data_IF_382435783274
#
_entry.id   IF_382435783274
#
_cell.length_a   1.000
_cell.length_b   1.000
_cell.length_c   1.000
_cell.angle_alpha   90.00
_cell.angle_beta   90.00
_cell.angle_gamma   90.00
#
_symmetry.space_group_name_H-M   'P 1'
#
loop_
_entity.id
_entity.type
_entity.pdbx_description
1 polymer ?
#
# COMPACT_ATOMS: atom_id res chain seq x y z
N UNK A 1 -30.47 13.86 45.53
CA UNK A 1 -31.02 13.14 44.67
C UNK A 1 -30.51 14.40 43.72
N UNK A 2 -29.75 13.59 42.88
CA UNK A 2 -29.33 14.23 41.77
C UNK A 2 -29.76 13.30 40.60
N UNK A 3 -30.28 13.99 39.42
CA UNK A 3 -30.85 13.22 38.56
C UNK A 3 -29.58 13.82 36.85
N UNK A 4 -29.17 12.42 36.47
CA UNK A 4 -28.30 12.11 35.64
C UNK A 4 -29.16 11.95 34.62
N UNK A 5 -28.83 13.37 33.75
CA UNK A 5 -29.70 13.20 32.11
C UNK A 5 -28.85 12.31 31.31
N UNK A 6 -29.08 11.30 30.81
CA UNK A 6 -28.90 10.22 29.62
C UNK A 6 -29.06 11.64 28.43
N UNK A 7 -28.21 11.49 27.78
CA UNK A 7 -27.65 12.23 26.40
C UNK A 7 -27.47 11.17 26.03
N UNK A 8 -29.08 10.85 25.08
CA UNK A 8 -29.23 9.95 23.88
C UNK A 8 -28.81 9.82 22.79
N UNK A 9 -27.30 9.26 22.68
CA UNK A 9 -26.32 9.12 21.48
C UNK A 9 -26.72 8.63 20.37
N UNK A 10 -27.61 7.48 20.22
CA UNK A 10 -28.21 6.69 19.72
C UNK A 10 -29.59 7.06 18.31
N UNK A 11 -30.16 8.58 19.21
CA UNK A 11 -30.70 9.33 17.71
C UNK A 11 -30.11 9.86 17.15
N UNK A 12 -28.86 10.62 17.24
CA UNK A 12 -28.20 11.36 16.31
C UNK A 12 -27.16 10.47 15.12
N UNK A 13 -27.18 9.37 15.62
CA UNK A 13 -26.49 8.28 14.54
C UNK A 13 -27.31 7.39 13.42
N UNK A 14 -28.26 7.10 13.71
CA UNK A 14 -29.60 6.80 12.87
C UNK A 14 -29.72 7.62 12.07
N UNK A 15 -30.24 9.23 12.25
CA UNK A 15 -30.57 9.76 11.64
C UNK A 15 -29.67 10.40 10.24
N UNK A 16 -28.28 10.14 10.83
CA UNK A 16 -27.25 10.39 9.75
C UNK A 16 -27.13 9.36 9.20
N UNK A 17 -27.26 8.50 9.33
CA UNK A 17 -27.23 7.24 8.04
C UNK A 17 -28.23 7.36 7.67
N UNK A 18 -29.23 7.27 7.64
CA UNK A 18 -30.73 7.41 6.75
C UNK A 18 -30.30 8.82 5.69
N UNK A 19 -29.77 9.50 5.95
CA UNK A 19 -29.31 10.77 5.30
C UNK A 19 -28.30 10.26 4.69
N UNK A 20 -27.64 9.42 4.81
CA UNK A 20 -26.44 9.05 3.72
C UNK A 20 -26.95 8.03 2.83
N UNK A 21 -28.06 7.63 2.99
CA UNK A 21 -28.82 6.75 1.67
C UNK A 21 -29.37 7.23 0.79
N UNK A 22 -29.64 8.64 1.25
CA UNK A 22 -29.94 9.54 0.32
C UNK A 22 -28.95 10.57 -0.68
N UNK A 23 -28.02 10.54 0.19
CA UNK A 23 -27.01 11.83 -0.68
C UNK A 23 -25.66 10.67 -0.58
N UNK A 24 -24.79 10.76 -1.79
CA UNK A 24 -23.93 9.74 -1.90
C UNK A 24 -22.71 10.67 -1.08
N UNK A 25 -22.07 9.61 -0.81
CA UNK A 25 -20.94 10.08 0.03
C UNK A 25 -19.70 10.54 -0.75
N UNK A 26 -19.10 11.64 -0.40
CA UNK A 26 -18.07 12.35 -1.29
C UNK A 26 -16.65 11.57 -0.60
N UNK A 27 -15.79 10.89 -1.44
CA UNK A 27 -14.42 10.31 -1.27
C UNK A 27 -13.30 11.32 -1.83
N UNK A 28 -12.58 11.54 -1.14
CA UNK A 28 -11.49 12.64 -1.59
C UNK A 28 -10.03 11.36 -1.21
N UNK A 29 -9.35 10.86 -2.98
CA UNK A 29 -8.51 10.06 -3.10
C UNK A 29 -7.35 10.72 -3.37
N UNK A 30 -6.29 11.23 -2.48
CA UNK A 30 -4.62 12.03 -2.27
C UNK A 30 -3.92 10.96 -2.97
N UNK A 31 -3.38 11.36 -3.78
CA UNK A 31 -2.11 10.21 -4.50
C UNK A 31 -3.06 9.43 -5.88
N UNK A 32 -4.21 9.81 -6.38
CA UNK A 32 -5.29 9.14 -6.90
C UNK A 32 -4.59 8.21 -8.33
N UNK A 33 -3.81 8.66 -8.81
CA UNK A 33 -3.08 8.25 -9.99
C UNK A 33 -2.08 7.37 -9.68
N UNK A 34 -1.82 6.88 -8.54
CA UNK A 34 -0.49 5.76 -7.90
C UNK A 34 -0.90 4.59 -8.39
N UNK A 35 0.03 3.58 -8.05
CA UNK A 35 -0.30 2.25 -8.08
C UNK A 35 -1.91 1.56 -7.44
N UNK A 36 -1.95 2.38 -5.99
CA UNK A 36 -3.32 1.75 -5.51
C UNK A 36 -4.49 2.57 -6.12
N UNK A 37 -4.65 3.97 -5.76
CA UNK A 37 -5.41 4.79 -7.29
C UNK A 37 -6.11 3.96 -8.15
N UNK A 38 -5.04 3.92 -8.88
CA UNK A 38 -5.59 3.42 -10.44
C UNK A 38 -6.58 2.30 -10.09
N UNK A 39 -6.52 1.30 -9.07
CA UNK A 39 -7.63 0.11 -9.52
C UNK A 39 -8.88 0.70 -7.98
N UNK A 40 -8.45 1.35 -6.94
CA UNK A 40 -9.31 2.33 -6.26
C UNK A 40 -10.27 3.46 -6.61
N UNK A 41 -10.52 4.14 -7.65
CA UNK A 41 -11.16 5.26 -7.98
C UNK A 41 -12.60 4.25 -8.99
N UNK A 42 -11.96 3.37 -9.69
CA UNK A 42 -12.97 2.55 -10.24
C UNK A 42 -13.80 1.86 -9.12
N UNK A 43 -13.09 1.05 -8.17
CA UNK A 43 -14.16 0.87 -7.03
C UNK A 43 -15.07 1.68 -6.04
N UNK A 44 -14.66 3.03 -6.04
CA UNK A 44 -15.58 3.55 -5.19
C UNK A 44 -16.44 4.36 -6.78
N UNK A 45 -16.25 4.92 -7.86
CA UNK A 45 -16.98 5.26 -8.88
C UNK A 45 -17.92 4.02 -9.16
N UNK A 46 -17.32 3.11 -9.24
CA UNK A 46 -18.71 2.18 -9.70
C UNK A 46 -19.93 1.60 -8.62
N UNK A 47 -18.97 1.85 -7.57
CA UNK A 47 -19.78 1.76 -6.27
C UNK A 47 -21.00 3.06 -6.00
N UNK A 48 -20.68 3.51 -6.62
CA UNK A 48 -21.46 4.71 -6.38
C UNK A 48 -21.31 6.04 -5.73
N UNK A 49 -20.02 6.23 -4.85
CA UNK A 49 -19.32 7.42 -4.89
C UNK A 49 -19.31 8.71 -5.35
N UNK A 50 -19.85 9.91 -4.42
CA UNK A 50 -18.42 10.97 -5.59
C UNK A 50 -17.54 10.96 -5.13
N UNK A 51 -16.37 10.74 -6.20
CA UNK A 51 -14.89 10.65 -5.98
C UNK A 51 -14.61 11.63 -6.55
N UNK A 52 -13.84 12.52 -5.72
CA UNK A 52 -12.30 13.59 -6.38
C UNK A 52 -11.02 12.81 -6.04
N UNK A 53 -10.39 13.04 -7.34
CA UNK A 53 -8.83 12.39 -7.67
C UNK A 53 -7.93 13.47 -7.61
N UNK A 54 -7.22 13.68 -6.61
CA UNK A 54 -6.81 14.39 -6.50
C UNK A 54 -4.95 14.16 -6.81
N UNK A 55 -4.34 14.69 -7.76
CA UNK A 55 -2.74 14.20 -8.30
C UNK A 55 -2.08 15.67 -8.65
N UNK A 56 -0.76 15.42 -8.31
CA UNK A 56 0.37 16.68 -8.29
C UNK A 56 0.15 16.92 -9.74
N UNK A 57 0.37 16.29 -11.04
CA UNK A 57 0.13 16.07 -12.12
C UNK A 57 -0.84 15.65 -12.78
N UNK A 58 -0.82 15.76 -14.25
CA UNK A 58 -2.11 15.08 -14.97
C UNK A 58 -1.25 13.77 -15.29
N UNK A 59 -1.05 13.07 -14.71
CA UNK A 59 -0.88 12.02 -14.73
C UNK A 59 -1.92 10.33 -14.93
N UNK A 60 -1.66 9.63 -16.48
CA UNK A 60 -2.68 8.44 -16.70
C UNK A 60 -2.44 7.71 -15.23
N UNK A 61 -3.54 6.91 -15.03
CA UNK A 61 -3.54 6.05 -13.95
C UNK A 61 -2.88 4.32 -14.54
N UNK A 62 -1.73 3.48 -14.41
CA UNK A 62 -1.70 2.70 -14.77
C UNK A 62 -2.73 1.60 -15.50
N UNK A 63 -3.76 1.78 -15.29
CA UNK A 63 -4.57 0.85 -15.98
C UNK A 63 -5.98 1.79 -16.30
N UNK A 64 -5.71 2.17 -18.15
CA UNK A 64 -7.51 2.61 -18.14
C UNK A 64 -8.85 1.85 -17.52
N UNK A 65 -9.58 2.76 -16.73
CA UNK A 65 -10.90 2.24 -16.90
C UNK A 65 -12.18 3.36 -16.99
N UNK A 66 -13.17 2.99 -17.55
CA UNK A 66 -13.95 3.54 -17.72
C UNK A 66 -14.18 4.78 -16.56
N UNK A 67 -13.99 4.51 -15.72
CA UNK A 67 -14.49 5.38 -14.03
C UNK A 67 -13.87 6.82 -14.29
N UNK A 68 -12.10 6.51 -14.75
CA UNK A 68 -11.47 7.33 -14.96
C UNK A 68 -12.16 8.44 -15.92
N UNK A 69 -12.69 8.01 -16.30
CA UNK A 69 -13.48 9.68 -17.49
C UNK A 69 -14.67 9.83 -16.57
N UNK A 70 -14.80 9.71 -15.46
CA UNK A 70 -15.59 10.27 -15.42
C UNK A 70 -15.67 10.65 -13.90
N UNK A 71 -13.67 10.62 -13.36
CA UNK A 71 -14.04 10.84 -11.58
C UNK A 71 -13.27 12.58 -11.81
N UNK A 72 -13.85 13.27 -11.11
CA UNK A 72 -13.21 14.88 -11.28
C UNK A 72 -11.81 14.82 -10.55
N UNK A 73 -10.90 15.07 -11.52
CA UNK A 73 -9.64 15.08 -11.29
C UNK A 73 -9.70 16.16 -10.90
N UNK A 74 -8.17 16.69 -9.65
CA UNK A 74 -7.89 17.93 -8.92
C UNK A 74 -6.68 17.99 -8.93
N UNK A 75 -5.85 18.81 -9.98
CA UNK A 75 -4.13 19.21 -9.47
C UNK A 75 -4.38 20.34 -7.96
N UNK A 76 -3.49 19.33 -6.90
CA UNK A 76 -3.08 19.73 -6.17
C UNK A 76 -2.04 19.02 -5.31
N UNK A 77 -1.20 19.55 -4.67
CA UNK A 77 0.09 19.81 -4.52
C UNK A 77 0.47 19.63 -3.19
N UNK A 78 0.41 18.71 -2.27
CA UNK A 78 0.60 19.02 -0.59
C UNK A 78 1.81 19.22 -0.18
N UNK A 79 2.96 19.12 -1.16
CA UNK A 79 4.85 19.48 -0.43
C UNK A 79 4.60 21.05 -0.92
N UNK A 80 4.10 21.40 -2.04
CA UNK A 80 4.49 23.17 -2.59
C UNK A 80 2.78 23.85 -2.55
N UNK A 81 2.05 23.15 -2.12
CA UNK A 81 0.55 24.40 -1.99
C UNK A 81 0.43 24.45 -0.64
N UNK A 82 0.73 25.94 -0.31
CA UNK A 82 0.23 26.24 1.60
C UNK A 82 -1.06 26.17 1.68
N UNK A 83 -1.95 26.08 1.02
CA UNK A 83 -3.21 26.03 1.25
C UNK A 83 -4.07 24.42 0.66
N UNK A 84 -3.23 23.78 1.09
CA UNK A 84 -3.91 22.37 0.52
C UNK A 84 -4.53 21.94 1.52
N UNK A 85 -4.48 22.35 2.64
CA UNK A 85 -5.54 21.15 3.49
C UNK A 85 -7.01 22.65 3.81
N UNK A 86 -6.98 23.60 3.70
CA UNK A 86 -7.72 24.63 2.83
C UNK A 86 -8.65 24.46 1.38
N UNK A 87 -8.16 23.98 0.75
CA UNK A 87 -8.88 23.42 -0.69
C UNK A 87 -9.14 21.99 -0.44
N UNK A 88 -8.45 21.53 0.46
CA UNK A 88 -9.13 19.71 0.72
C UNK A 88 -10.81 19.71 1.36
N UNK A 89 -10.47 21.02 2.62
CA UNK A 89 -11.81 21.32 3.09
C UNK A 89 -13.02 21.68 2.12
N UNK A 90 -12.45 22.77 1.88
CA UNK A 90 -13.36 23.10 0.74
C UNK A 90 -14.00 22.20 -0.92
N UNK A 91 -13.15 20.94 -0.79
CA UNK A 91 -13.70 19.73 -1.12
C UNK A 91 -15.12 19.18 -0.60
N UNK A 92 -15.57 19.62 0.67
CA UNK A 92 -16.29 18.99 1.26
C UNK A 92 -16.22 16.96 1.67
N UNK A 93 -15.74 16.53 2.11
CA UNK A 93 -15.27 15.05 1.70
C UNK A 93 -15.86 14.74 3.61
N UNK A 94 -16.32 13.77 2.98
CA UNK A 94 -17.20 12.53 4.04
C UNK A 94 -16.29 11.21 4.81
N UNK A 95 -14.82 11.14 3.38
CA UNK A 95 -14.35 10.20 3.28
C UNK A 95 -12.81 10.96 2.70
N UNK A 96 -11.66 10.65 3.21
CA UNK A 96 -10.51 11.24 3.00
C UNK A 96 -9.41 9.10 3.17
N UNK A 97 -9.15 9.62 1.27
CA UNK A 97 -7.75 8.28 1.39
C UNK A 97 -6.94 8.93 1.33
N UNK A 98 -5.87 8.63 1.94
CA UNK A 98 -4.41 9.33 2.04
C UNK A 98 -3.28 8.31 1.55
N UNK A 99 -3.36 7.99 -0.20
CA UNK A 99 -2.03 7.43 -0.20
C UNK A 99 -1.22 8.31 -0.80
N UNK A 100 -0.36 8.96 -0.35
CA UNK A 100 0.98 9.85 -0.92
C UNK A 100 1.38 10.45 0.38
N UNK A 101 1.65 10.39 1.89
CA UNK A 101 1.13 10.89 3.18
C UNK A 101 2.99 10.33 3.78
N UNK A 102 4.10 10.66 3.51
CA UNK A 102 5.36 10.19 3.66
C UNK A 102 5.85 10.92 5.12
N UNK A 103 5.70 11.77 5.99
CA UNK A 103 6.39 12.03 7.13
C UNK A 103 4.85 12.38 8.59
N UNK A 104 5.33 12.63 9.46
CA UNK A 104 4.23 13.10 10.58
C UNK A 104 3.49 13.94 10.40
N UNK A 105 3.89 15.07 9.93
CA UNK A 105 4.01 16.71 10.00
C UNK A 105 2.35 16.79 9.03
N UNK A 106 2.45 15.98 7.82
CA UNK A 106 1.50 15.68 7.20
C UNK A 106 0.41 15.38 7.99
N UNK A 107 0.66 14.20 8.05
CA UNK A 107 0.05 13.38 9.43
C UNK A 107 -1.03 14.75 10.16
N UNK A 108 -0.15 15.33 11.25
CA UNK A 108 -0.56 16.36 11.91
C UNK A 108 -1.59 17.15 11.57
N UNK A 109 -1.61 17.91 10.07
CA UNK A 109 -2.03 18.84 9.25
C UNK A 109 -3.41 18.50 9.22
N UNK A 110 -3.49 17.18 8.53
CA UNK A 110 -4.94 16.52 8.12
C UNK A 110 -5.66 16.40 9.40
N UNK A 111 -5.04 15.89 10.77
CA UNK A 111 -5.86 15.57 11.82
C UNK A 111 -6.31 17.00 12.51
N UNK A 112 -5.28 18.11 12.81
CA UNK A 112 -5.52 19.42 13.09
C UNK A 112 -6.68 19.97 11.81
N UNK A 113 -6.77 20.05 10.80
CA UNK A 113 -7.25 20.70 9.68
C UNK A 113 -8.79 20.10 9.51
N UNK A 114 -9.03 18.67 10.11
CA UNK A 114 -10.20 17.87 10.19
C UNK A 114 -10.64 17.81 11.61
N UNK A 115 -9.90 17.61 12.83
CA UNK A 115 -10.77 18.17 13.81
C UNK A 115 -11.81 18.66 14.17
N UNK A 116 -13.22 18.02 14.19
CA UNK A 116 -14.36 19.03 14.63
C UNK A 116 -14.95 19.24 13.49
N UNK A 117 -14.93 19.00 12.54
CA UNK A 117 -15.14 19.07 10.84
C UNK A 117 -16.95 17.71 10.92
N UNK A 118 -16.47 17.46 11.50
CA UNK A 118 -17.70 15.82 11.03
C UNK A 118 -17.05 14.68 10.17
N UNK A 119 -15.99 15.31 10.02
CA UNK A 119 -15.50 14.24 8.43
C UNK A 119 -15.43 12.37 9.27
N UNK A 120 -16.36 12.03 7.97
CA UNK A 120 -16.67 10.58 8.34
C UNK A 120 -15.54 9.81 8.31
N UNK A 121 -14.43 9.41 8.11
CA UNK A 121 -13.54 8.21 7.48
C UNK A 121 -11.99 8.72 7.26
N UNK A 122 -11.15 8.90 7.84
CA UNK A 122 -9.78 9.08 7.49
C UNK A 122 -8.76 7.93 7.29
N UNK A 123 -8.40 7.32 5.70
CA UNK A 123 -8.09 6.42 5.27
C UNK A 123 -6.43 6.56 5.49
N UNK A 124 -5.27 5.63 6.27
CA UNK A 124 -3.83 6.46 6.14
C UNK A 124 -3.40 5.28 5.50
N UNK A 125 -2.54 5.72 3.95
CA UNK A 125 -1.48 4.52 4.00
C UNK A 125 -0.44 4.38 4.59
N UNK A 126 -0.30 3.48 5.58
CA UNK A 126 1.30 3.35 6.07
C UNK A 126 1.90 2.47 5.00
N UNK A 127 2.81 1.83 5.29
CA UNK A 127 3.91 0.90 4.77
C UNK A 127 4.39 -0.89 5.45
N UNK A 128 4.62 -1.36 5.15
CA UNK A 128 4.96 -2.40 5.82
C UNK A 128 6.89 -2.18 6.22
N UNK A 129 7.45 -1.17 6.05
CA UNK A 129 8.41 -0.67 6.60
C UNK A 129 8.19 0.29 7.99
N UNK A 130 7.40 0.49 8.53
CA UNK A 130 7.08 0.75 9.70
C UNK A 130 7.50 -0.44 10.39
N UNK A 131 7.55 -1.34 10.26
CA UNK A 131 8.22 -2.51 11.19
C UNK A 131 9.89 -2.51 10.87
N UNK A 132 10.56 -3.10 11.51
CA UNK A 132 12.06 -3.39 11.76
C UNK A 132 12.42 -4.57 11.17
N UNK A 133 13.68 -5.18 11.65
CA UNK A 133 13.96 -6.53 11.34
C UNK A 133 12.75 -7.65 12.32
N UNK A 134 12.49 -8.83 11.62
CA UNK A 134 11.93 -9.40 12.44
C UNK A 134 12.22 -10.27 13.51
N UNK A 135 12.00 -10.33 14.40
CA UNK A 135 12.06 -10.85 15.81
C UNK A 135 11.58 -12.60 15.65
N UNK A 136 9.72 -11.88 15.72
CA UNK A 136 9.12 -12.76 15.61
C UNK A 136 7.99 -13.03 14.08
N UNK A 137 7.52 -13.96 13.88
CA UNK A 137 7.05 -13.96 12.53
C UNK A 137 5.03 -14.51 12.84
N UNK A 138 4.24 -14.55 11.99
CA UNK A 138 4.03 -12.97 11.63
C UNK A 138 4.43 -11.66 12.14
N UNK A 139 4.44 -10.91 11.89
CA UNK A 139 4.32 -9.26 11.96
C UNK A 139 3.13 -9.41 12.70
N UNK A 140 2.98 -8.29 13.39
CA UNK A 140 1.75 -7.57 14.07
C UNK A 140 1.36 -6.68 13.77
N UNK A 141 0.35 -5.91 13.23
CA UNK A 141 -0.23 -4.62 12.68
C UNK A 141 -0.14 -3.65 13.84
N UNK A 142 -1.00 -4.56 14.73
CA UNK A 142 -0.81 -3.39 16.00
C UNK A 142 -0.04 -3.49 16.92
N UNK A 143 1.29 -3.92 16.62
CA UNK A 143 2.31 -3.74 17.62
C UNK A 143 3.07 -2.46 17.97
N UNK A 144 2.75 -1.62 19.37
CA UNK A 144 3.43 -0.62 19.33
C UNK A 144 5.13 -0.43 19.80
N UNK A 145 5.60 -1.44 19.45
CA UNK A 145 7.33 -1.23 19.61
C UNK A 145 7.84 -1.80 18.91
N UNK A 146 7.50 -1.60 16.91
CA UNK A 146 8.09 -1.51 15.85
C UNK A 146 9.44 -0.46 16.41
N UNK A 147 10.44 -1.14 14.96
CA UNK A 147 11.91 -0.53 15.14
C UNK A 147 12.01 -0.48 13.70
N UNK A 148 11.80 0.59 12.90
CA UNK A 148 11.82 0.95 11.91
C UNK A 148 13.25 1.37 11.68
N UNK A 149 14.03 0.67 9.91
CA UNK A 149 15.28 0.85 10.37
C UNK A 149 15.84 1.86 9.29
N UNK A 150 14.93 3.27 8.81
CA UNK A 150 15.10 4.08 8.08
C UNK A 150 13.80 5.55 8.02
N UNK A 151 14.62 6.42 7.78
CA UNK A 151 13.52 7.82 7.93
C UNK A 151 12.10 7.44 7.49
N UNK A 152 11.47 7.09 6.70
CA UNK A 152 10.31 6.83 5.49
C UNK A 152 9.78 5.86 6.87
N UNK A 153 10.40 4.33 7.45
CA UNK A 153 9.71 3.49 8.35
C UNK A 153 9.06 4.13 9.57
N UNK A 154 10.59 5.06 10.12
CA UNK A 154 9.88 5.80 11.25
C UNK A 154 9.35 6.79 11.41
N UNK A 155 9.12 8.09 10.15
CA UNK A 155 7.44 8.56 10.18
C UNK A 155 6.43 7.77 9.57
N UNK A 156 6.46 7.06 8.79
CA UNK A 156 4.81 6.06 8.77
C UNK A 156 4.91 5.39 10.38
N UNK A 157 5.38 4.91 11.13
CA UNK A 157 4.99 4.41 12.28
C UNK A 157 5.25 5.70 13.31
N UNK A 158 5.54 6.75 13.39
CA UNK A 158 5.28 8.02 14.16
C UNK A 158 3.54 8.38 13.90
N UNK A 159 3.51 8.10 12.41
CA UNK A 159 2.04 9.12 12.05
C UNK A 159 0.95 7.50 12.57
N UNK A 160 1.16 6.14 12.41
CA UNK A 160 0.15 5.47 12.68
C UNK A 160 0.17 5.70 14.53
N UNK A 161 0.94 5.49 15.37
CA UNK A 161 0.95 5.95 16.56
C UNK A 161 0.36 7.12 17.07
N UNK A 162 0.65 8.27 16.14
CA UNK A 162 0.13 9.36 16.85
C UNK A 162 -1.91 9.61 16.15
N UNK A 163 -1.95 8.82 14.87
CA UNK A 163 -3.11 8.16 15.23
C UNK A 163 -4.47 8.09 15.56
N UNK A 164 -3.66 6.18 16.29
CA UNK A 164 -3.74 5.53 17.53
C UNK A 164 -4.34 6.68 18.43
N UNK A 165 -3.52 7.29 18.74
CA UNK A 165 -3.51 8.46 20.18
C UNK A 165 -4.68 9.14 19.69
N UNK A 166 -4.94 10.03 18.40
CA UNK A 166 -5.68 10.97 17.90
C UNK A 166 -7.62 10.31 18.53
N UNK A 167 -7.49 8.75 17.71
CA UNK A 167 -8.89 8.26 17.57
C UNK A 167 -9.32 7.93 19.17
N UNK A 168 -7.95 7.45 20.16
CA UNK A 168 -8.77 7.08 21.27
C UNK A 168 -8.66 8.40 22.05
N UNK A 169 -8.54 9.55 22.37
CA UNK A 169 -8.39 10.66 22.79
C UNK A 169 -9.39 11.36 22.51
N UNK A 170 -9.56 11.59 21.25
CA UNK A 170 -10.37 13.05 20.58
C UNK A 170 -11.38 12.64 19.51
N UNK A 171 -11.41 10.74 19.35
CA UNK A 171 -12.23 10.11 18.90
C UNK A 171 -12.31 10.50 17.16
N UNK A 172 -10.99 10.69 17.04
CA UNK A 172 -10.17 10.99 15.21
C UNK A 172 -10.99 9.58 14.00
N UNK A 173 -11.99 9.52 13.09
CA UNK A 173 -12.21 8.71 12.71
C UNK A 173 -11.13 8.19 11.58
N UNK A 174 -9.74 7.66 11.94
CA UNK A 174 -8.82 7.12 11.60
C UNK A 174 -8.81 5.49 11.16
N UNK A 175 -8.36 4.81 9.94
CA UNK A 175 -7.87 3.67 10.06
C UNK A 175 -6.66 3.84 9.13
N UNK A 176 -5.50 3.04 9.54
CA UNK A 176 -4.54 2.32 9.33
C UNK A 176 -4.19 1.40 7.98
N UNK A 177 -3.62 1.42 6.93
CA UNK A 177 -3.64 0.38 6.32
C UNK A 177 -1.55 0.38 5.98
N UNK A 178 -1.44 -0.75 5.93
CA UNK A 178 -0.10 -1.50 5.75
C UNK A 178 0.21 -2.17 4.82
N UNK A 179 0.17 -1.87 3.64
CA UNK A 179 0.58 -2.57 2.53
C UNK A 179 2.38 -3.11 2.25
N UNK A 180 1.85 -4.35 1.84
CA UNK A 180 3.57 -5.15 1.47
C UNK A 180 4.47 -3.99 -0.04
N UNK A 181 5.05 -5.50 -0.50
CA UNK A 181 5.10 -4.66 -1.85
C UNK A 181 4.69 -4.79 -2.88
N UNK A 182 3.72 -3.70 -3.18
CA UNK A 182 2.71 -3.49 -4.16
C UNK A 182 3.97 -3.60 -5.33
N UNK A 183 3.26 -4.36 -6.03
CA UNK A 183 3.36 -4.70 -7.41
C UNK A 183 2.10 -5.13 -8.52
N UNK A 184 2.42 -5.19 -9.92
CA UNK A 184 1.44 -5.19 -10.72
C UNK A 184 2.05 -4.60 -12.22
N UNK A 185 1.24 -4.71 -13.25
CA UNK A 185 1.61 -3.74 -14.42
C UNK A 185 1.99 -2.42 -14.32
N UNK A 186 2.59 -1.79 -15.33
CA UNK A 186 3.00 -0.49 -15.70
C UNK A 186 4.21 0.31 -15.12
N UNK A 187 4.66 -0.53 -13.32
CA UNK A 187 6.16 0.33 -12.78
C UNK A 187 7.03 -0.83 -12.65
N UNK A 188 7.88 0.20 -11.75
CA UNK A 188 9.02 -1.41 -11.32
C UNK A 188 8.42 -1.81 -10.38
N UNK A 189 8.89 -3.81 -10.12
CA UNK A 189 8.63 -4.38 -9.00
C UNK A 189 9.93 -4.73 -8.15
N UNK A 190 9.45 -4.80 -6.93
CA UNK A 190 11.06 -5.29 -6.39
C UNK A 190 11.59 -6.96 -6.84
N UNK A 191 12.56 -7.09 -7.34
CA UNK A 191 12.70 -8.49 -8.46
C UNK A 191 13.50 -9.71 -7.58
N UNK A 192 14.15 -10.57 -7.74
CA UNK A 192 14.43 -11.46 -7.48
C UNK A 192 16.06 -11.52 -6.65
N UNK A 193 16.20 -10.41 -6.44
CA UNK A 193 18.00 -10.01 -6.03
C UNK A 193 17.55 -8.76 -4.69
N UNK A 194 15.77 -8.46 -4.58
CA UNK A 194 15.48 -8.14 -3.78
C UNK A 194 15.48 -5.71 -3.78
N UNK A 195 15.66 -5.79 -5.11
CA UNK A 195 15.74 -4.34 -5.48
C UNK A 195 14.85 -4.22 -7.02
N UNK A 196 15.59 -3.49 -7.97
CA UNK A 196 14.44 -2.33 -9.05
C UNK A 196 15.40 -3.10 -10.36
N UNK A 197 16.38 -3.67 -10.41
CA UNK A 197 17.48 -3.46 -11.65
C UNK A 197 16.42 -4.85 -12.60
N UNK A 198 17.00 -4.18 -13.85
CA UNK A 198 16.13 -5.50 -14.74
C UNK A 198 17.15 -6.02 -15.11
N UNK A 199 18.55 -6.27 -14.52
CA UNK A 199 19.43 -6.86 -15.44
C UNK A 199 19.15 -8.30 -14.75
N UNK A 200 18.32 -8.78 -13.55
CA UNK A 200 18.15 -9.81 -13.34
C UNK A 200 17.41 -10.51 -13.82
N UNK A 201 16.14 -9.69 -14.39
CA UNK A 201 15.25 -10.51 -15.05
C UNK A 201 15.76 -10.78 -16.44
N UNK A 202 16.35 -9.67 -17.25
CA UNK A 202 16.92 -10.21 -18.47
C UNK A 202 18.11 -11.45 -18.47
N UNK A 203 18.95 -11.28 -17.40
CA UNK A 203 19.95 -12.64 -16.99
C UNK A 203 19.18 -14.03 -17.11
N UNK A 204 17.80 -13.68 -16.02
CA UNK A 204 16.98 -15.09 -16.06
C UNK A 204 16.46 -15.43 -17.58
N UNK A 205 15.83 -14.32 -18.35
CA UNK A 205 15.31 -14.64 -19.41
C UNK A 205 16.11 -14.85 -20.63
N UNK A 206 17.53 -14.70 -20.68
CA UNK A 206 18.98 -15.37 -21.56
C UNK A 206 19.02 -16.94 -20.91
N UNK A 207 18.51 -17.31 -20.13
CA UNK A 207 19.27 -18.11 -19.41
C UNK A 207 20.58 -18.85 -18.97
N UNK A 208 21.35 -17.22 -18.45
CA UNK A 208 22.26 -17.09 -17.64
C UNK A 208 22.29 -17.89 -16.16
N UNK A 209 23.89 -17.54 -15.47
CA UNK A 209 23.56 -18.32 -14.03
C UNK A 209 23.16 -17.05 -13.68
N UNK A 210 22.55 -17.06 -12.50
CA UNK A 210 22.14 -15.94 -11.71
C UNK A 210 23.00 -16.06 -9.71
N UNK A 211 23.47 -14.98 -9.67
CA UNK A 211 23.97 -15.40 -7.98
C UNK A 211 22.76 -14.59 -7.23
N UNK A 212 22.23 -15.32 -6.02
CA UNK A 212 21.78 -14.62 -5.11
C UNK A 212 22.37 -14.39 -3.46
N UNK A 213 21.70 -13.35 -2.60
CA UNK A 213 22.88 -13.28 -1.58
C UNK A 213 22.44 -14.25 -0.52
N UNK A 214 23.64 -14.53 0.15
CA UNK A 214 23.23 -15.45 1.29
C UNK A 214 22.67 -16.80 0.76
N UNK A 215 21.74 -17.31 1.35
CA UNK A 215 20.87 -18.27 0.75
C UNK A 215 20.10 -18.25 -0.14
N UNK A 216 19.29 -17.20 -0.13
CA UNK A 216 18.73 -16.79 -1.18
C UNK A 216 16.85 -17.21 0.02
N UNK A 217 17.01 -16.76 1.35
CA UNK A 217 15.85 -17.65 2.11
C UNK A 217 15.44 -15.81 2.55
N UNK A 218 15.62 -15.05 1.98
CA UNK A 218 15.24 -14.06 2.61
C UNK A 218 13.61 -13.65 2.09
N UNK A 219 12.29 -12.93 2.92
CA UNK A 219 11.39 -13.35 2.20
C UNK A 219 11.37 -11.68 1.70
N UNK A 220 10.60 -11.91 0.55
CA UNK A 220 9.24 -10.89 -0.59
C UNK A 220 8.09 -10.77 0.03
N UNK A 221 7.52 -9.92 0.09
CA UNK A 221 5.75 -9.78 -0.12
C UNK A 221 5.07 -8.86 -1.21
N UNK A 222 5.05 -9.97 -2.01
CA UNK A 222 4.46 -8.91 -3.54
C UNK A 222 2.94 -9.24 -3.10
N UNK A 223 2.40 -8.22 -2.95
CA UNK A 223 0.77 -7.64 -3.34
C UNK A 223 0.35 -6.74 -4.38
N UNK A 224 -0.83 -7.53 -5.15
CA UNK A 224 -1.61 -6.54 -6.62
C UNK A 224 -1.82 -5.62 -5.70
N UNK A 225 -1.32 -4.04 -6.59
CA UNK A 225 -2.39 -3.03 -6.05
C UNK A 225 -3.84 -3.01 -5.99
N UNK A 226 -4.51 -3.68 -7.18
CA UNK A 226 -5.65 -4.12 -7.09
C UNK A 226 -6.00 -4.64 -5.71
N UNK A 227 -5.47 -5.76 -5.11
CA UNK A 227 -5.97 -6.35 -3.78
C UNK A 227 -5.45 -4.97 -2.32
N UNK A 228 -4.74 -4.45 -2.60
CA UNK A 228 -4.33 -3.34 -1.83
C UNK A 228 -5.55 -2.45 -1.04
N UNK A 229 -6.00 -1.82 -3.16
CA UNK A 229 -7.47 -1.13 -3.19
C UNK A 229 -8.08 -1.86 -2.66
N UNK A 230 -8.76 -3.29 -2.69
CA UNK A 230 -9.79 -3.67 -1.86
C UNK A 230 -9.75 -3.76 -0.66
N UNK A 231 -8.56 -3.48 -0.16
CA UNK A 231 -8.68 -3.25 1.21
C UNK A 231 -8.87 -1.80 1.73
N UNK A 232 -8.52 -1.09 1.00
CA UNK A 232 -9.39 0.22 1.25
C UNK A 232 -10.16 0.50 1.28
N UNK A 233 -10.86 0.08 0.20
CA UNK A 233 -12.69 -0.04 0.19
C UNK A 233 -13.26 -1.04 0.47
N UNK A 234 -12.70 -2.09 0.96
CA UNK A 234 -13.79 -2.38 2.33
C UNK A 234 -13.09 -2.37 3.80
N UNK A 235 -11.87 -1.34 3.80
CA UNK A 235 -11.69 -0.54 5.20
C UNK A 235 -13.54 0.71 5.33
N UNK A 236 -13.22 0.98 3.90
CA UNK A 236 -14.62 2.11 3.99
C UNK A 236 -16.11 1.33 3.90
N UNK A 237 -16.02 -0.12 3.87
CA UNK A 237 -17.56 -0.71 3.97
C UNK A 237 -17.63 -1.37 5.08
N UNK A 238 -16.45 -1.74 6.06
CA UNK A 238 -16.75 -1.94 6.99
C UNK A 238 -16.13 -1.17 8.06
N UNK A 239 -16.82 0.29 8.24
CA UNK A 239 -15.73 1.67 8.70
C UNK A 239 -16.09 0.89 10.54
N UNK A 240 -17.20 0.72 10.80
CA UNK A 240 -17.09 0.38 12.05
C UNK A 240 -16.53 -0.60 13.31
N UNK A 241 -15.85 -1.83 12.30
CA UNK A 241 -14.85 -2.50 12.60
C UNK A 241 -13.51 -2.13 12.00
N UNK A 242 -12.90 -0.96 11.40
CA UNK A 242 -12.35 -0.13 10.86
C UNK A 242 -11.57 0.62 11.83
N UNK A 243 -12.41 1.54 12.43
CA UNK A 243 -11.93 2.81 12.94
C UNK A 243 -10.56 2.29 14.25
N UNK A 244 -9.90 2.71 14.48
CA UNK A 244 -8.85 2.51 14.89
C UNK A 244 -7.87 1.80 15.32
N UNK A 245 -7.86 0.75 13.74
CA UNK A 245 -7.38 -0.37 13.77
C UNK A 245 -6.10 -0.09 12.80
N UNK A 246 -5.41 -0.92 12.69
CA UNK A 246 -4.30 -1.29 11.78
C UNK A 246 -4.27 -2.44 10.75
N UNK A 247 -4.54 -2.46 9.54
CA UNK A 247 -4.50 -3.58 8.80
C UNK A 247 -3.38 -4.27 7.90
N UNK A 248 -3.13 -5.02 7.78
CA UNK A 248 -2.26 -5.73 6.84
C UNK A 248 -2.39 -5.73 5.51
N UNK A 249 -2.37 -4.93 4.27
CA UNK A 249 -2.57 -5.23 2.73
C UNK A 249 -1.65 -6.15 1.96
N UNK A 250 -1.78 -7.08 2.09
CA UNK A 250 -0.80 -8.35 2.11
C UNK A 250 -1.19 -9.27 0.93
N UNK A 251 -0.89 -10.25 -0.30
CA UNK A 251 -1.48 -11.30 -0.55
C UNK A 251 -1.42 -12.49 0.57
N UNK A 252 -1.76 -13.70 0.20
CA UNK A 252 -2.10 -14.30 0.97
C UNK A 252 -0.80 -15.87 1.15
N UNK A 253 -0.02 -15.57 0.24
CA UNK A 253 1.61 -16.28 0.45
C UNK A 253 2.45 -14.94 0.13
N UNK A 254 3.88 -15.18 0.34
CA UNK A 254 5.03 -14.40 0.25
C UNK A 254 5.78 -15.53 -0.31
N UNK A 255 7.46 -14.88 -0.82
CA UNK A 255 7.98 -15.88 -1.73
C UNK A 255 9.55 -15.73 -1.12
N UNK A 256 9.97 -16.23 -1.03
CA UNK A 256 11.94 -16.18 -0.96
C UNK A 256 12.26 -15.91 -2.25
N UNK A 257 14.03 -15.02 -2.31
CA UNK A 257 14.73 -14.68 -2.91
C UNK A 257 14.79 -15.97 -4.28
N UNK A 258 14.85 -17.12 -3.17
CA UNK A 258 15.34 -18.67 -4.20
C UNK A 258 14.04 -18.48 -5.09
N UNK A 259 12.47 -18.89 -4.33
CA UNK A 259 11.71 -19.07 -4.54
C UNK A 259 11.30 -18.46 -6.06
N UNK A 260 11.39 -16.80 -6.19
CA UNK A 260 11.25 -16.07 -6.91
C UNK A 260 12.22 -16.29 -8.04
N UNK A 261 13.51 -16.18 -8.26
CA UNK A 261 14.37 -16.40 -8.83
C UNK A 261 14.13 -17.54 -10.33
N UNK A 262 13.67 -18.83 -8.91
CA UNK A 262 13.49 -20.12 -9.49
C UNK A 262 11.88 -19.83 -10.46
N UNK A 263 10.91 -19.18 -9.87
CA UNK A 263 9.85 -19.57 -10.50
C UNK A 263 9.79 -18.97 -12.29
N UNK A 264 10.96 -17.54 -11.78
CA UNK A 264 11.31 -17.20 -13.01
C UNK A 264 12.70 -17.80 -14.18
N UNK A 265 13.09 -18.13 -14.36
CA UNK A 265 12.98 -19.28 -14.51
C UNK A 265 12.18 -20.28 -15.22
N UNK A 266 11.51 -20.58 -14.29
CA UNK A 266 10.36 -21.92 -15.16
C UNK A 266 9.39 -20.51 -16.09
N UNK A 267 9.07 -19.39 -15.44
CA UNK A 267 8.40 -18.16 -16.38
C UNK A 267 8.90 -18.49 -17.50
N UNK A 268 10.30 -18.29 -17.86
CA UNK A 268 11.15 -17.92 -19.06
C UNK A 268 11.34 -19.57 -19.59
N UNK A 269 10.86 -20.60 -19.14
CA UNK A 269 11.22 -21.80 -20.01
C UNK A 269 12.70 -22.30 -19.99
N UNK A 270 13.49 -22.15 -19.09
CA UNK A 270 14.87 -22.51 -18.90
C UNK A 270 14.91 -23.46 -17.54
N UNK A 271 16.07 -24.31 -17.57
CA UNK A 271 16.74 -24.93 -16.35
C UNK A 271 17.05 -23.81 -14.89
N UNK A 272 16.97 -23.90 -13.61
CA UNK A 272 17.65 -22.62 -12.51
C UNK A 272 18.37 -23.38 -12.68
N UNK A 273 19.62 -21.95 -12.82
CA UNK A 273 20.85 -21.41 -13.21
C UNK A 273 21.31 -20.73 -12.00
N UNK A 274 21.14 -20.94 -10.45
CA UNK A 274 21.15 -20.44 -8.98
C UNK A 274 22.64 -20.66 -8.34
N UNK A 275 23.53 -19.96 -7.72
CA UNK A 275 24.47 -19.93 -7.14
C UNK A 275 24.27 -18.89 -6.06
N UNK A 276 24.98 -18.88 -4.75
CA UNK A 276 24.74 -18.05 -3.41
C UNK A 276 26.22 -17.88 -3.29
N UNK A 277 26.43 -16.41 -2.70
CA UNK A 277 27.04 -16.03 -2.34
C UNK A 277 26.87 -14.75 -1.29
N UNK A 278 27.87 -15.02 -0.35
CA UNK A 278 28.04 -14.10 0.72
C UNK A 278 27.59 -12.45 0.38
N UNK A 279 27.22 -12.13 1.42
CA UNK A 279 26.63 -10.58 1.01
C UNK A 279 27.72 -9.94 0.65
N UNK A 280 28.50 -9.33 1.22
CA UNK A 280 29.93 -8.77 0.26
C UNK A 280 30.28 -9.11 -0.83
N UNK A 281 30.27 -10.50 -0.95
CA UNK A 281 31.03 -11.19 -2.58
C UNK A 281 29.62 -10.74 -3.41
N UNK A 282 28.51 -10.68 -3.05
CA UNK A 282 27.05 -10.70 -3.51
C UNK A 282 27.53 -9.23 -3.86
N UNK A 283 27.72 -8.32 -3.43
CA UNK A 283 27.39 -7.17 -3.78
C UNK A 283 28.74 -6.17 -4.49
N UNK A 284 29.47 -6.95 -4.86
CA UNK A 284 30.75 -7.10 -5.70
C UNK A 284 30.15 -7.47 -6.70
N UNK A 285 29.56 -9.01 -7.02
CA UNK A 285 28.67 -9.53 -8.34
C UNK A 285 27.62 -8.24 -9.11
N UNK A 286 26.89 -7.70 -8.14
CA UNK A 286 25.76 -6.90 -8.55
C UNK A 286 26.40 -5.56 -8.95
N UNK A 287 27.51 -5.26 -8.65
CA UNK A 287 28.54 -3.59 -8.78
C UNK A 287 27.86 -2.75 -8.85
N UNK A 288 26.38 -2.19 -8.43
CA UNK A 288 25.97 -1.48 -8.22
C UNK A 288 25.94 -1.17 -6.82
N UNK A 289 26.44 0.13 -6.21
CA UNK A 289 26.12 0.34 -4.54
C UNK A 289 25.15 1.08 -3.92
N UNK A 290 23.97 1.49 -4.69
CA UNK A 290 23.03 2.03 -5.14
C UNK A 290 21.70 1.22 -5.02
N UNK A 291 22.34 -0.15 -5.74
CA UNK A 291 21.02 -1.41 -5.97
C UNK A 291 21.53 -2.67 -4.44
N UNK A 292 22.53 -2.38 -4.28
CA UNK A 292 22.70 -3.12 -3.02
C UNK A 292 22.33 -2.43 -1.90
N UNK A 293 22.47 -1.10 -1.56
CA UNK A 293 21.87 -0.88 -0.76
C UNK A 293 20.30 -0.89 -0.57
N UNK A 294 19.61 -0.77 -1.70
CA UNK A 294 18.27 -1.45 -2.29
C UNK A 294 17.69 -2.71 -1.73
N UNK A 295 18.75 -3.46 -2.05
CA UNK A 295 18.53 -4.62 -1.26
C UNK A 295 18.65 -5.15 -0.09
N UNK A 296 19.46 -4.47 0.40
CA UNK A 296 19.79 -4.84 2.02
C UNK A 296 18.45 -4.45 2.55
N UNK A 297 17.73 -3.08 2.00
CA UNK A 297 16.60 -2.41 2.91
C UNK A 297 15.18 -3.43 2.83
N UNK A 298 15.24 -3.94 1.72
CA UNK A 298 14.09 -5.01 0.72
C UNK A 298 14.10 -6.33 1.63
N UNK A 299 15.63 -6.94 1.92
CA UNK A 299 15.55 -8.41 2.57
C UNK A 299 15.74 -8.39 4.15
N UNK A 300 16.43 -7.17 4.52
CA UNK A 300 16.96 -7.12 6.07
C UNK A 300 15.72 -7.54 6.99
N UNK A 301 14.46 -6.81 6.56
CA UNK A 301 13.25 -7.23 7.29
C UNK A 301 12.74 -8.83 7.38
N UNK A 302 12.93 -9.83 6.18
CA UNK A 302 12.61 -10.59 5.73
C UNK A 302 11.19 -11.23 6.88
N UNK A 303 10.28 -10.38 6.37
CA UNK A 303 8.74 -11.02 7.19
C UNK A 303 8.05 -11.25 6.68
N UNK A 304 7.14 -11.53 7.43
CA UNK A 304 5.58 -12.46 6.86
C UNK A 304 4.78 -11.84 7.28
N UNK A 305 3.46 -11.21 6.98
CA UNK A 305 2.38 -10.65 7.25
C UNK A 305 1.48 -11.43 7.28
N UNK A 306 0.33 -11.21 8.39
CA UNK A 306 -0.83 -12.37 8.25
C UNK A 306 -2.14 -11.54 7.76
N UNK A 307 -2.83 -11.70 6.42
CA UNK A 307 -4.01 -11.38 6.45
C UNK A 307 -4.91 -11.13 7.14
N UNK A 308 -5.04 -12.58 7.98
CA UNK A 308 -6.42 -12.95 9.29
C UNK A 308 -7.14 -11.84 9.78
N UNK A 309 -6.58 -11.09 10.21
CA UNK A 309 -7.33 -10.15 10.74
C UNK A 309 -8.07 -9.08 10.01
N UNK A 310 -7.47 -8.82 8.95
CA UNK A 310 -7.47 -8.05 7.22
C UNK A 310 -9.12 -8.79 6.55
N UNK A 311 -8.63 -10.19 6.47
CA UNK A 311 -9.98 -11.66 6.13
C UNK A 311 -11.07 -11.20 7.08
N UNK A 312 -10.94 -11.31 8.38
CA UNK A 312 -11.81 -11.36 9.53
C UNK A 312 -13.16 -10.07 10.03
N UNK A 313 -12.62 -8.77 9.47
CA UNK A 313 -12.82 -7.67 10.34
C UNK A 313 -13.40 -7.15 8.85
N UNK A 314 -12.85 -7.00 7.60
CA UNK A 314 -12.93 -6.84 6.70
C UNK A 314 -13.30 -7.35 5.26
N UNK A 315 -13.66 -8.53 5.79
CA UNK A 315 -13.97 -9.96 4.23
C UNK A 315 -13.21 -9.85 3.26
N UNK A 316 -11.70 -9.31 3.34
CA UNK A 316 -10.99 -9.33 2.55
C UNK A 316 -10.52 -10.52 2.01
N UNK A 317 -10.59 -10.46 0.55
CA UNK A 317 -10.17 -11.93 -0.21
C UNK A 317 -9.13 -11.22 -1.25
N UNK A 318 -7.80 -11.53 -1.30
CA UNK A 318 -7.10 -11.46 -2.50
C UNK A 318 -7.36 -11.98 -3.40
N UNK A 319 -7.42 -10.96 -4.87
CA UNK A 319 -7.70 -11.87 -5.88
C UNK A 319 -6.67 -12.61 -6.52
N UNK A 320 -5.35 -12.10 -6.23
CA UNK A 320 -4.15 -12.35 -6.69
C UNK A 320 -3.44 -13.01 -5.97
N UNK A 321 -2.89 -13.95 -6.08
CA UNK A 321 -1.34 -14.70 -5.45
C UNK A 321 -0.40 -13.91 -5.61
N UNK A 322 0.90 -13.95 -5.10
CA UNK A 322 2.10 -13.70 -5.13
C UNK A 322 2.24 -13.61 -6.32
N UNK A 323 2.62 -15.19 -6.71
CA UNK A 323 3.14 -15.46 -8.33
C UNK A 323 2.54 -14.69 -9.29
N UNK A 324 1.18 -14.40 -9.22
CA UNK A 324 0.33 -13.75 -10.42
C UNK A 324 0.80 -12.47 -10.27
N UNK A 325 0.63 -12.11 -9.66
CA UNK A 325 1.23 -10.24 -9.20
C UNK A 325 2.69 -10.65 -9.82
N UNK A 326 3.77 -11.46 -9.59
CA UNK A 326 4.88 -11.08 -10.44
C UNK A 326 4.73 -11.37 -11.86
N UNK A 327 4.00 -12.87 -12.44
CA UNK A 327 3.79 -12.52 -13.85
C UNK A 327 3.01 -11.76 -14.55
N UNK A 328 1.92 -10.89 -13.67
CA UNK A 328 1.92 -9.94 -14.31
C UNK A 328 2.64 -8.69 -14.46
N UNK A 329 3.58 -8.33 -13.63
CA UNK A 329 4.10 -7.09 -13.92
C UNK A 329 5.66 -7.38 -14.91
N UNK A 330 6.15 -8.61 -14.72
CA UNK A 330 7.07 -9.54 -15.97
C UNK A 330 6.30 -9.14 -17.36
N UNK A 331 5.23 -9.99 -17.49
CA UNK A 331 4.52 -9.31 -18.72
C UNK A 331 4.24 -7.99 -19.39
N UNK A 332 4.25 -7.68 -18.42
CA UNK A 332 4.19 -6.13 -18.56
C UNK A 332 5.23 -5.58 -18.96
N UNK A 333 7.03 -6.05 -18.38
CA UNK A 333 7.75 -5.66 -18.92
C UNK A 333 8.18 -6.16 -20.22
N UNK A 334 7.92 -6.88 -20.59
CA UNK A 334 7.59 -7.74 -21.82
C UNK A 334 7.24 -7.11 -23.22
N UNK A 335 5.83 -6.42 -22.83
CA UNK A 335 5.24 -5.69 -23.62
C UNK A 335 5.05 -4.33 -23.86
N UNK A 336 6.07 -4.13 -22.80
CA UNK A 336 6.89 -2.73 -22.75
C UNK A 336 8.21 -2.60 -23.76
N UNK A 337 9.12 -3.65 -24.04
CA UNK A 337 10.17 -4.05 -24.47
C UNK A 337 11.27 -3.92 -23.05
N UNK A 338 11.10 -3.78 -22.33
CA UNK A 338 11.88 -3.79 -20.68
C UNK A 338 12.67 -4.92 -20.54
N UNK A 339 12.50 -5.69 -21.28
CA UNK A 339 12.80 -7.40 -21.25
C UNK A 339 12.47 -7.72 -22.43
N UNK A 340 13.51 -8.63 -23.37
CA UNK A 340 13.94 -8.85 -24.17
C UNK A 340 14.00 -9.99 -24.16
N UNK A 341 12.78 -10.93 -24.97
CA UNK A 341 12.19 -12.74 -24.88
C UNK A 341 12.54 -13.18 -26.25
N UNK A 342 13.71 -14.17 -26.58
CA UNK A 342 14.00 -14.74 -28.06
C UNK A 342 13.02 -15.63 -28.06
N UNK A 343 12.03 -15.48 -29.35
CA UNK A 343 11.19 -16.23 -30.35
C UNK A 343 12.32 -17.37 -30.41
N UNK A 344 11.86 -18.43 -29.26
CA UNK A 344 12.00 -19.75 -29.73
C UNK A 344 11.06 -20.47 -30.72
#
# INVERSE_FOLDING_TARGET
MGKYGYINISVCRTEKFEFMEENKMRVVVIGAAGHIGTYLIPMLVDNGYETIAITRKMSMPYEDAPAWHKVKRVLLDRENDSEFIEKLKAMEPDIIVDLVNFNIKETKKIVEGFEGTGLFHYLYCSSCWAHGMAETIPFNPDDLRKEPLDEYGKDKFASEMYLKEQYQKEGFPSTIIMPGQISGPGWAIINPWGNTSMRVFQDIADGKEIALPNFGQEILHHVHGYDVAQVFYKAITHRNQALGEAFDAEAATHITLYGFAKHMYEYFGHESKIKFLPWPEWCKYEGNSEECEHTYYHIVRSGVFSIEKTKRLLEYQPKYTCLETIDLAVKSYIDRNLIRVSDN
#
